data_IF_727795586896
#
_entry.id   IF_727795586896
#
_cell.length_a   1.000
_cell.length_b   1.000
_cell.length_c   1.000
_cell.angle_alpha   90.00
_cell.angle_beta   90.00
_cell.angle_gamma   90.00
#
_symmetry.space_group_name_H-M   'P 1'
#
loop_
_entity.id
_entity.type
_entity.pdbx_description
1 polymer ?
#
# COMPACT_ATOMS: atom_id res chain seq x y z
N UNK A 1 -0.06 9.91 -14.51
CA UNK A 1 -0.82 8.99 -13.83
C UNK A 1 0.28 9.17 -12.71
N UNK A 2 -0.51 8.70 -11.28
CA UNK A 2 0.21 8.53 -10.02
C UNK A 2 0.81 6.92 -10.12
N UNK A 3 1.84 6.72 -9.93
CA UNK A 3 2.39 5.25 -10.15
C UNK A 3 2.42 5.50 -8.49
N UNK A 4 1.52 5.15 -7.42
CA UNK A 4 1.48 5.00 -6.29
C UNK A 4 1.84 3.58 -6.10
N UNK A 5 3.24 3.03 -6.47
CA UNK A 5 3.73 1.86 -5.90
C UNK A 5 4.76 1.93 -5.57
N UNK A 6 4.79 1.04 -4.45
CA UNK A 6 5.99 1.13 -3.37
C UNK A 6 7.30 1.13 -4.27
N UNK A 7 7.92 2.33 -3.87
CA UNK A 7 9.45 2.09 -4.45
C UNK A 7 10.30 0.70 -4.26
N UNK A 8 10.43 0.47 -3.25
CA UNK A 8 10.40 -1.67 -3.13
C UNK A 8 10.35 -2.54 -4.13
N UNK A 9 8.80 -2.28 -4.66
CA UNK A 9 8.20 -3.30 -5.45
C UNK A 9 8.60 -2.99 -6.85
N UNK A 10 8.88 -1.71 -7.23
CA UNK A 10 9.81 -1.27 -8.54
C UNK A 10 10.89 -1.48 -8.39
N UNK A 11 11.50 -1.39 -7.43
CA UNK A 11 13.08 -1.94 -7.38
C UNK A 11 13.30 -3.54 -7.90
N UNK A 12 12.12 -4.18 -7.12
CA UNK A 12 12.47 -5.72 -6.70
C UNK A 12 12.09 -6.17 -8.30
N UNK A 13 11.24 -5.42 -8.94
CA UNK A 13 10.54 -6.02 -10.39
C UNK A 13 11.61 -5.22 -11.67
N UNK A 14 12.17 -4.41 -11.29
CA UNK A 14 13.16 -4.00 -12.50
C UNK A 14 14.07 -5.00 -12.91
N UNK A 15 14.01 -5.72 -12.42
CA UNK A 15 14.91 -7.04 -13.22
C UNK A 15 14.23 -8.36 -13.85
N UNK A 16 12.69 -8.28 -13.77
CA UNK A 16 12.04 -9.01 -13.87
C UNK A 16 12.06 -8.95 -15.64
N UNK A 17 11.75 -10.20 -16.16
CA UNK A 17 11.23 -9.94 -17.68
C UNK A 17 9.68 -10.38 -17.17
N UNK A 18 8.79 -9.00 -18.01
CA UNK A 18 7.83 -9.15 -18.25
C UNK A 18 7.21 -9.34 -20.17
N UNK A 19 6.15 -10.15 -20.37
CA UNK A 19 5.06 -10.42 -19.47
C UNK A 19 5.19 -11.32 -18.50
N UNK A 20 4.58 -11.42 -17.41
CA UNK A 20 4.90 -12.51 -16.50
C UNK A 20 3.82 -13.07 -16.05
N UNK A 21 3.30 -14.29 -15.28
CA UNK A 21 2.25 -14.32 -14.74
C UNK A 21 2.54 -13.80 -12.92
N UNK A 22 1.36 -14.03 -12.25
CA UNK A 22 1.31 -13.83 -10.88
C UNK A 22 2.18 -14.40 -10.10
N UNK A 23 2.76 -15.69 -9.92
CA UNK A 23 3.42 -16.68 -9.83
C UNK A 23 4.58 -16.34 -10.18
N UNK A 24 4.73 -16.01 -11.57
CA UNK A 24 6.18 -15.74 -11.87
C UNK A 24 6.52 -14.53 -10.94
N UNK A 25 6.45 -13.53 -10.40
CA UNK A 25 6.19 -12.30 -10.16
C UNK A 25 6.39 -12.94 -8.50
N UNK A 26 5.71 -13.68 -8.20
CA UNK A 26 6.25 -13.98 -6.44
C UNK A 26 7.19 -14.54 -6.03
N UNK A 27 7.58 -15.57 -7.19
CA UNK A 27 8.81 -16.15 -7.47
C UNK A 27 10.16 -15.10 -7.29
N UNK A 28 9.69 -14.43 -8.10
CA UNK A 28 11.05 -13.24 -8.62
C UNK A 28 11.27 -12.40 -7.70
N UNK A 29 10.13 -12.30 -7.00
CA UNK A 29 10.51 -11.90 -5.44
C UNK A 29 10.75 -12.28 -4.53
N UNK A 30 10.31 -13.52 -4.01
CA UNK A 30 11.00 -14.70 -2.82
C UNK A 30 12.28 -15.06 -3.30
N UNK A 31 12.90 -14.25 -4.31
CA UNK A 31 14.13 -14.73 -4.37
C UNK A 31 15.49 -13.43 -4.27
N UNK A 32 14.13 -12.36 -4.08
CA UNK A 32 14.71 -10.71 -3.43
C UNK A 32 14.72 -10.65 -1.98
N UNK A 33 16.50 -10.28 -1.62
CA UNK A 33 16.25 -10.64 -0.07
C UNK A 33 15.71 -9.36 1.16
N UNK A 34 15.54 -8.20 -0.09
CA UNK A 34 15.35 -6.51 -0.04
C UNK A 34 14.13 -6.30 -0.15
N UNK A 35 12.93 -7.08 0.05
CA UNK A 35 11.50 -6.37 -0.16
C UNK A 35 10.80 -7.09 1.19
N UNK A 36 10.24 -6.41 1.98
CA UNK A 36 9.08 -5.95 3.31
C UNK A 36 8.15 -7.27 2.98
N UNK A 37 7.97 -7.91 4.29
CA UNK A 37 6.60 -8.58 4.13
C UNK A 37 5.80 -8.05 3.66
N UNK A 38 4.94 -7.14 4.08
CA UNK A 38 3.84 -6.37 3.53
C UNK A 38 3.90 -6.15 2.20
N UNK A 39 4.92 -5.91 1.34
CA UNK A 39 4.92 -5.60 -0.46
C UNK A 39 4.55 -7.09 -0.61
N UNK A 40 5.09 -8.38 -0.26
CA UNK A 40 5.04 -9.66 -0.32
C UNK A 40 3.68 -10.23 -0.45
N UNK A 41 2.65 -9.30 0.72
CA UNK A 41 1.50 -10.14 0.48
C UNK A 41 0.60 -9.22 -0.40
N UNK A 42 1.00 -7.86 -0.62
CA UNK A 42 0.16 -7.05 -1.59
C UNK A 42 0.12 -7.59 -2.78
N UNK A 43 1.39 -8.10 -3.39
CA UNK A 43 2.04 -8.73 -4.81
C UNK A 43 1.19 -10.06 -4.68
N UNK A 44 0.88 -11.09 -3.53
CA UNK A 44 0.59 -12.20 -3.68
C UNK A 44 -1.01 -11.70 -3.52
N UNK A 45 -1.59 -10.49 -3.30
CA UNK A 45 -2.87 -10.48 -3.65
C UNK A 45 -3.55 -9.92 -5.08
N UNK A 46 -2.00 -9.68 -5.67
CA UNK A 46 -2.35 -9.95 -7.32
C UNK A 46 -3.55 -10.98 -8.11
N UNK A 47 -4.51 -10.20 -8.95
CA UNK A 47 -5.49 -11.03 -9.72
C UNK A 47 -4.43 -12.02 -10.66
N UNK A 48 -4.83 -13.48 -10.47
CA UNK A 48 -4.34 -14.17 -11.29
C UNK A 48 -4.34 -14.50 -12.76
N UNK A 49 -3.53 -13.34 -13.31
CA UNK A 49 -3.74 -12.60 -14.68
C UNK A 49 -1.83 -12.33 -14.91
N UNK A 50 -1.96 -12.40 -16.51
CA UNK A 50 -0.50 -12.00 -17.03
C UNK A 50 -0.26 -10.62 -16.91
N UNK A 51 0.76 -10.18 -16.29
CA UNK A 51 0.70 -8.52 -16.37
C UNK A 51 2.09 -8.56 -16.81
N UNK A 52 1.65 -7.30 -18.23
CA UNK A 52 2.84 -6.75 -19.36
C UNK A 52 3.48 -5.78 -19.37
N UNK A 53 3.29 -5.02 -17.93
CA UNK A 53 4.14 -4.19 -17.49
C UNK A 53 4.20 -4.10 -15.84
N UNK A 54 5.68 -3.63 -15.98
CA UNK A 54 5.90 -2.85 -13.99
C UNK A 54 4.48 -2.10 -13.48
N UNK A 55 4.15 -0.86 -14.57
CA UNK A 55 3.13 -0.03 -14.76
C UNK A 55 1.68 -0.97 -13.87
N UNK A 56 1.09 -1.85 -14.85
CA UNK A 56 -0.01 -2.73 -14.80
C UNK A 56 0.13 -3.54 -13.81
N UNK A 57 1.32 -3.68 -13.21
CA UNK A 57 1.50 -4.86 -11.93
C UNK A 57 0.94 -3.84 -10.81
N UNK A 58 1.80 -2.52 -10.59
CA UNK A 58 1.05 -1.43 -9.93
C UNK A 58 -0.09 -0.89 -9.61
N UNK A 59 -1.17 -0.88 -10.69
CA UNK A 59 -1.89 -0.38 -11.07
C UNK A 59 -3.07 -1.71 -10.22
N UNK A 60 -2.53 -2.67 -10.22
CA UNK A 60 -3.39 -3.75 -9.66
C UNK A 60 -2.72 -4.11 -8.75
N UNK A 61 -1.93 -3.63 -7.72
CA UNK A 61 -1.42 -3.66 -6.70
C UNK A 61 -2.30 -3.23 -5.42
N UNK A 62 -3.67 -3.74 -5.27
CA UNK A 62 -4.03 -2.77 -4.00
C UNK A 62 -2.80 -2.99 -2.91
N UNK A 63 -2.53 -1.32 -2.87
CA UNK A 63 -1.36 -1.51 -1.04
C UNK A 63 -1.98 -1.94 -0.60
N UNK A 64 -1.13 -2.79 0.70
CA UNK A 64 -1.76 -3.24 1.63
C UNK A 64 -1.38 -1.66 2.08
N UNK A 65 -2.21 -1.29 2.31
CA UNK A 65 -2.18 0.16 3.62
C UNK A 65 -1.18 -0.55 4.58
N UNK A 66 -0.04 0.11 4.64
CA UNK A 66 1.34 0.01 5.44
C UNK A 66 1.25 -0.64 6.98
N UNK A 67 1.79 -1.06 7.53
CA UNK A 67 1.81 -1.74 8.44
C UNK A 67 1.97 -0.76 9.51
N UNK A 68 3.08 0.65 9.17
CA UNK A 68 2.60 1.49 10.23
C UNK A 68 1.48 2.25 10.18
N UNK A 69 0.46 2.14 9.11
CA UNK A 69 -0.53 3.07 8.83
C UNK A 69 -1.80 2.66 10.34
N UNK A 70 -1.98 0.86 9.73
CA UNK A 70 -2.27 0.29 10.85
C UNK A 70 -2.64 0.51 11.56
N UNK A 71 -0.78 -0.11 12.26
CA UNK A 71 -0.32 0.49 13.45
C UNK A 71 -0.29 1.24 14.18
N UNK A 72 -0.26 2.95 13.69
CA UNK A 72 -0.99 3.76 13.74
C UNK A 72 -2.48 3.91 14.36
N UNK A 73 -3.16 3.81 13.35
CA UNK A 73 -4.72 3.66 13.45
C UNK A 73 -5.38 2.73 14.24
N UNK A 74 -4.60 2.25 15.18
CA UNK A 74 -4.57 0.59 15.51
C UNK A 74 -5.71 0.86 16.91
N UNK A 75 -5.43 2.16 18.20
CA UNK A 75 -5.99 2.73 18.61
C UNK A 75 -6.74 4.13 18.29
N UNK A 76 -6.89 3.95 17.35
CA UNK A 76 -8.08 5.69 16.98
C UNK A 76 -9.49 4.85 16.68
N UNK A 77 -10.10 5.80 17.76
CA UNK A 77 -12.12 5.82 17.71
C UNK A 77 -12.42 6.18 16.21
N UNK A 78 -13.13 5.14 15.87
CA UNK A 78 -13.88 5.06 14.41
C UNK A 78 -14.98 4.76 14.22
N UNK A 79 -16.18 5.67 13.58
CA UNK A 79 -16.08 6.22 12.53
C UNK A 79 -14.97 7.99 12.39
N UNK A 80 -14.53 7.85 11.78
CA UNK A 80 -13.59 9.56 11.89
C UNK A 80 -13.56 9.78 10.23
N UNK A 81 -13.34 10.95 10.00
CA UNK A 81 -13.01 11.81 8.78
C UNK A 81 -11.25 12.42 8.54
N UNK A 82 -11.05 12.68 7.54
CA UNK A 82 -9.71 13.16 7.64
C UNK A 82 -9.13 13.70 8.17
N UNK A 83 -9.78 15.02 8.45
CA UNK A 83 -9.08 15.91 9.69
C UNK A 83 -8.93 14.93 11.01
N UNK A 84 -9.71 14.49 11.15
CA UNK A 84 -9.73 13.95 12.77
C UNK A 84 -8.67 12.89 12.25
N UNK A 85 -8.53 12.08 11.85
CA UNK A 85 -7.57 11.07 11.58
C UNK A 85 -6.36 11.73 11.49
N UNK A 86 -5.52 12.73 10.66
CA UNK A 86 -4.43 13.82 10.91
C UNK A 86 -4.09 14.17 11.87
N UNK A 87 -5.15 14.80 12.25
CA UNK A 87 -5.19 15.33 13.85
C UNK A 87 -4.94 14.38 14.41
N UNK A 88 -5.25 13.16 15.16
CA UNK A 88 -4.76 11.60 15.93
C UNK A 88 -3.07 11.29 15.19
N UNK A 89 -2.98 11.41 14.18
CA UNK A 89 -1.86 11.01 13.76
C UNK A 89 -0.63 11.85 13.89
N UNK A 90 -0.96 13.26 13.95
CA UNK A 90 0.25 14.30 14.33
C UNK A 90 0.19 14.59 15.83
N UNK A 91 -0.87 14.57 16.93
CA UNK A 91 -0.97 14.78 17.94
C UNK A 91 -0.15 13.52 18.75
N UNK A 92 -0.30 12.31 17.79
CA UNK A 92 0.26 11.25 18.85
C UNK A 92 1.98 11.15 18.15
N UNK A 93 2.33 11.92 17.53
CA UNK A 93 3.22 12.37 16.66
C UNK A 93 4.04 10.93 16.50
N UNK A 94 3.54 9.74 15.55
CA UNK A 94 3.60 9.31 14.37
C UNK A 94 4.66 9.73 13.54
N UNK A 95 5.70 9.17 12.59
CA UNK A 95 6.37 9.32 11.40
C UNK A 95 5.73 9.99 10.21
N UNK A 96 6.20 11.20 9.75
CA UNK A 96 6.01 11.70 8.56
C UNK A 96 5.38 11.57 7.42
N UNK A 97 5.88 10.26 7.25
CA UNK A 97 5.61 9.13 5.93
C UNK A 97 4.07 8.55 6.41
N UNK A 98 3.87 8.18 7.66
CA UNK A 98 2.48 7.86 8.25
C UNK A 98 1.21 9.22 7.83
N UNK A 99 2.01 10.42 8.34
CA UNK A 99 0.62 11.65 7.82
C UNK A 99 0.67 11.82 6.79
N UNK A 100 2.08 12.09 5.68
CA UNK A 100 1.79 12.21 4.77
C UNK A 100 0.72 11.22 3.67
N UNK A 101 1.16 10.32 3.87
CA UNK A 101 0.19 9.07 3.35
C UNK A 101 -1.03 9.24 3.84
N UNK A 102 -1.44 9.66 4.33
CA UNK A 102 -2.93 10.15 5.13
C UNK A 102 -3.58 11.29 4.52
N UNK A 103 -2.79 12.13 4.00
CA UNK A 103 -3.14 14.07 4.09
C UNK A 103 -3.82 13.68 1.79
N UNK A 104 -3.55 12.00 1.59
CA UNK A 104 -3.95 11.99 0.30
C UNK A 104 -5.44 11.52 0.15
N UNK A 105 -6.04 10.85 1.49
CA UNK A 105 -7.66 10.08 1.77
C UNK A 105 -8.13 11.33 1.07
N UNK A 106 -9.64 10.71 0.54
CA UNK A 106 -10.54 12.32 0.22
C UNK A 106 -11.40 13.05 1.21
N UNK A 107 -11.72 13.75 0.87
CA UNK A 107 -12.06 14.87 2.15
C UNK A 107 -13.44 14.45 1.76
N UNK A 108 -14.44 14.85 3.04
CA UNK A 108 -15.39 15.13 3.22
C UNK A 108 -16.37 13.45 3.56
N UNK A 109 -15.16 12.18 3.24
CA UNK A 109 -15.89 11.09 3.25
C UNK A 109 -15.70 11.16 4.98
N UNK A 110 -16.32 9.65 5.19
CA UNK A 110 -16.21 9.31 7.16
C UNK A 110 -16.27 7.79 6.77
N UNK A 111 -14.63 7.63 7.51
CA UNK A 111 -13.79 6.43 7.29
C UNK A 111 -14.96 5.47 8.35
N UNK A 112 -15.29 4.24 8.45
CA UNK A 112 -15.73 3.33 9.39
C UNK A 112 -14.68 2.10 9.76
N UNK A 113 -13.83 2.09 9.45
CA UNK A 113 -12.75 1.04 10.19
C UNK A 113 -11.54 1.19 9.34
N UNK A 114 -10.47 0.85 9.76
CA UNK A 114 -9.14 1.33 9.28
C UNK A 114 -9.10 0.35 7.66
N UNK A 115 -9.92 -0.69 7.51
CA UNK A 115 -9.92 -1.21 6.11
C UNK A 115 -10.55 0.19 4.78
N UNK A 116 -11.66 0.25 5.56
CA UNK A 116 -12.05 1.95 4.83
C UNK A 116 -10.90 2.62 4.12
N UNK A 117 -10.14 3.13 5.33
CA UNK A 117 -9.49 3.91 5.27
C UNK A 117 -7.99 3.52 4.19
N UNK A 118 -7.38 2.20 4.39
CA UNK A 118 -6.75 1.33 3.68
C UNK A 118 -6.82 1.19 2.24
N UNK A 119 -8.34 1.66 1.82
CA UNK A 119 -8.69 1.07 0.85
C UNK A 119 -8.81 2.50 -0.23
N UNK A 120 -8.87 3.63 0.34
CA UNK A 120 -9.37 4.80 -0.37
C UNK A 120 -7.49 5.75 -0.12
N UNK A 121 -7.01 4.98 0.14
CA UNK A 121 -5.42 5.23 0.12
C UNK A 121 -4.25 4.51 -0.74
#
# INVERSE_FOLDING_TARGET
MAIFCNIEIIGALKDMKLPGAKSEIIDHIDKKSNISEASKIALNKLEDKVYNSTDEICDNIKIVCDLEIRDALAEMDLPAGKNEILDYVRFRNFSEFVVRSLEDLPDGYTFNNISDICSEL
#
